data_IF_715801468750
#
_entry.id   IF_715801468750
#
_cell.length_a   1.000
_cell.length_b   1.000
_cell.length_c   1.000
_cell.angle_alpha   90.00
_cell.angle_beta   90.00
_cell.angle_gamma   90.00
#
_symmetry.space_group_name_H-M   'P 1'
#
loop_
_entity.id
_entity.type
_entity.pdbx_description
1 polymer ?
#
# COMPACT_ATOMS: atom_id res chain seq x y z
N UNK A 1 -7.75 68.22 31.34
CA UNK A 1 -7.39 67.23 32.33
C UNK A 1 -6.59 65.69 31.85
N UNK A 2 -5.36 66.16 31.19
CA UNK A 2 -4.37 65.37 32.23
C UNK A 2 -4.07 64.12 32.40
N UNK A 3 -3.35 63.05 32.18
CA UNK A 3 -1.93 63.43 32.08
C UNK A 3 -1.67 62.10 31.50
N UNK A 4 -0.53 61.76 30.52
CA UNK A 4 0.64 61.07 30.49
C UNK A 4 0.64 59.27 31.16
N UNK A 5 1.03 58.73 29.78
CA UNK A 5 2.34 57.70 29.93
C UNK A 5 2.30 56.26 30.75
N UNK A 6 2.63 55.29 30.01
CA UNK A 6 3.12 54.23 30.66
C UNK A 6 3.64 53.52 31.54
N UNK A 7 3.70 51.62 31.53
CA UNK A 7 5.18 51.53 31.78
C UNK A 7 4.63 49.97 33.03
N UNK A 8 4.49 48.87 32.31
CA UNK A 8 5.22 47.35 32.75
C UNK A 8 5.30 47.44 34.64
N UNK A 9 4.63 46.03 34.92
CA UNK A 9 5.15 44.87 35.95
C UNK A 9 4.41 43.66 35.77
N UNK A 10 5.03 42.56 34.84
CA UNK A 10 6.16 41.37 35.79
C UNK A 10 4.87 40.81 36.89
N UNK A 11 5.12 39.05 36.64
CA UNK A 11 4.99 38.15 37.57
C UNK A 11 3.76 36.72 37.25
N UNK A 12 4.61 36.20 36.36
CA UNK A 12 4.75 34.73 37.31
C UNK A 12 3.76 33.71 37.42
N UNK A 13 3.25 33.31 36.93
CA UNK A 13 2.62 31.77 37.39
C UNK A 13 3.78 30.82 37.56
N UNK A 14 4.06 30.66 38.62
CA UNK A 14 4.80 29.37 39.08
C UNK A 14 3.92 27.90 38.54
N UNK A 15 5.34 26.72 38.53
CA UNK A 15 5.04 25.58 39.07
C UNK A 15 3.86 24.30 38.48
N UNK A 16 3.69 23.77 37.23
CA UNK A 16 3.79 22.46 37.46
C UNK A 16 4.78 21.94 36.54
N UNK A 17 5.63 21.17 37.62
CA UNK A 17 6.41 20.10 37.66
C UNK A 17 7.48 19.75 36.53
N UNK A 18 8.46 20.06 36.43
CA UNK A 18 9.51 19.27 35.24
C UNK A 18 9.75 18.00 35.49
N UNK A 19 9.79 17.18 34.55
CA UNK A 19 11.04 16.30 34.08
C UNK A 19 11.46 16.30 32.36
N UNK A 20 12.30 16.31 32.80
CA UNK A 20 13.80 16.79 32.44
C UNK A 20 13.88 15.59 31.03
N UNK A 21 14.22 16.09 29.31
CA UNK A 21 14.78 15.86 29.19
C UNK A 21 15.59 16.59 28.37
N UNK A 22 16.96 16.93 28.04
CA UNK A 22 17.74 17.51 27.20
C UNK A 22 17.33 18.11 26.35
N UNK A 23 17.70 19.49 26.05
CA UNK A 23 17.70 20.50 24.79
C UNK A 23 18.97 20.42 23.97
N UNK A 24 18.83 20.56 22.65
CA UNK A 24 19.97 21.08 21.62
C UNK A 24 19.22 21.51 20.91
N UNK A 25 19.02 22.64 20.26
CA UNK A 25 19.67 23.03 19.13
C UNK A 25 19.73 23.35 17.91
N UNK A 26 19.11 23.46 16.97
CA UNK A 26 18.16 24.38 16.39
C UNK A 26 17.88 24.00 15.00
N UNK A 27 16.53 23.89 14.15
CA UNK A 27 16.63 24.64 13.02
C UNK A 27 14.41 24.87 13.26
N UNK A 28 14.25 26.10 12.25
CA UNK A 28 13.34 27.31 11.93
C UNK A 28 11.90 26.07 11.98
N UNK A 29 10.60 26.56 12.17
CA UNK A 29 9.84 26.10 12.25
C UNK A 29 9.06 25.50 11.12
N UNK A 30 8.98 24.01 10.96
CA UNK A 30 8.37 23.69 10.10
C UNK A 30 7.34 23.93 9.63
N UNK A 31 6.92 25.46 8.58
CA UNK A 31 5.66 25.16 8.11
C UNK A 31 5.07 23.84 7.59
N UNK A 32 3.42 23.37 8.55
CA UNK A 32 3.15 22.54 8.26
C UNK A 32 2.44 22.83 6.51
N UNK A 33 3.23 22.47 5.78
CA UNK A 33 3.48 22.07 4.43
C UNK A 33 2.53 20.80 4.71
N UNK A 34 1.34 20.48 4.27
CA UNK A 34 0.52 19.40 4.16
C UNK A 34 1.11 18.68 2.46
N UNK A 35 2.32 18.64 2.83
CA UNK A 35 3.13 17.23 1.58
C UNK A 35 2.53 16.39 1.88
N UNK A 36 1.23 15.77 1.66
CA UNK A 36 1.20 14.70 1.44
C UNK A 36 2.27 13.17 1.57
N UNK A 37 2.09 12.64 2.46
CA UNK A 37 3.33 11.81 2.54
C UNK A 37 2.48 10.46 2.18
N UNK A 38 2.59 10.49 0.86
CA UNK A 38 1.75 9.07 -0.18
C UNK A 38 2.83 8.22 0.49
N UNK A 39 2.44 7.15 0.53
CA UNK A 39 2.89 5.66 1.22
C UNK A 39 3.19 5.13 -0.21
N UNK A 40 4.39 5.29 -0.92
CA UNK A 40 4.01 4.33 -1.97
C UNK A 40 3.50 3.13 -1.80
N UNK A 41 2.82 2.60 -2.60
CA UNK A 41 2.62 1.27 -2.45
C UNK A 41 3.64 0.35 -3.19
N UNK A 42 3.69 -0.91 -3.22
CA UNK A 42 4.58 -2.41 -4.18
C UNK A 42 4.24 -3.40 -4.22
N UNK A 43 4.36 -3.69 -5.73
CA UNK A 43 3.67 -4.97 -6.12
C UNK A 43 4.93 -6.23 -5.38
N UNK A 44 3.80 -6.77 -5.17
CA UNK A 44 3.77 -8.22 -4.76
C UNK A 44 4.70 -9.23 -5.34
N UNK A 45 4.40 -8.77 -6.88
CA UNK A 45 4.87 -9.79 -7.69
C UNK A 45 6.41 -9.87 -8.05
N UNK A 46 6.97 -10.91 -8.04
CA UNK A 46 8.46 -10.77 -8.05
C UNK A 46 8.52 -10.28 -9.78
N UNK A 47 9.73 -9.28 -9.61
CA UNK A 47 10.12 -8.39 -11.07
C UNK A 47 9.06 -7.58 -11.53
N UNK A 48 8.18 -7.00 -10.76
CA UNK A 48 7.19 -5.62 -11.33
C UNK A 48 7.67 -4.56 -11.33
N UNK A 49 8.16 -4.07 -12.34
CA UNK A 49 8.95 -2.71 -12.53
C UNK A 49 7.69 -1.94 -12.44
N UNK A 50 7.01 -1.86 -13.39
CA UNK A 50 5.86 -1.13 -13.51
C UNK A 50 5.09 0.11 -12.06
N UNK A 51 5.21 -1.20 -10.85
CA UNK A 51 4.37 -0.52 -9.95
C UNK A 51 5.52 0.77 -9.13
N UNK A 52 6.47 1.14 -9.76
CA UNK A 52 6.41 2.91 -9.60
C UNK A 52 6.31 3.55 -9.71
N UNK A 53 5.61 3.58 -11.51
CA UNK A 53 4.83 4.63 -12.29
C UNK A 53 3.12 4.46 -12.09
N UNK A 54 2.43 4.02 -10.80
CA UNK A 54 1.54 3.92 -10.63
C UNK A 54 1.09 4.07 -9.63
N UNK A 55 -0.49 5.07 -9.42
CA UNK A 55 -0.83 5.39 -8.67
C UNK A 55 -1.35 4.61 -7.56
N UNK A 56 -1.76 4.76 -6.32
CA UNK A 56 -1.83 4.58 -5.30
C UNK A 56 -3.30 3.41 -5.70
N UNK A 57 -4.17 3.75 -6.16
CA UNK A 57 -5.31 3.41 -6.57
C UNK A 57 -5.33 2.00 -7.33
N UNK A 58 -4.32 1.77 -8.30
CA UNK A 58 -3.58 0.88 -9.25
C UNK A 58 -3.18 -0.23 -8.44
N UNK A 59 -3.60 -0.82 -7.37
CA UNK A 59 -3.19 -1.24 -6.36
C UNK A 59 -4.36 -2.50 -5.53
N UNK A 60 -4.59 -3.62 -5.84
CA UNK A 60 -5.55 -4.47 -4.96
C UNK A 60 -4.78 -5.49 -3.96
N UNK A 61 -5.65 -5.45 -2.89
CA UNK A 61 -5.11 -5.81 -1.95
C UNK A 61 -5.55 -7.87 -2.27
N UNK A 62 -4.53 -8.74 -1.28
CA UNK A 62 -5.18 -9.91 -1.72
C UNK A 62 -6.26 -10.45 -1.11
N UNK A 63 -7.30 -10.82 -1.39
CA UNK A 63 -9.00 -11.28 -1.21
C UNK A 63 -8.73 -12.19 0.74
N UNK A 64 -9.72 -11.78 0.90
CA UNK A 64 -10.35 -12.84 1.98
C UNK A 64 -10.57 -13.84 1.51
N UNK A 65 -11.24 -14.43 0.63
CA UNK A 65 -11.27 -15.81 0.52
C UNK A 65 -9.76 -16.22 0.55
N UNK A 66 -9.52 -17.92 1.36
CA UNK A 66 -8.37 -18.24 1.39
C UNK A 66 -7.61 -18.78 0.49
N UNK A 67 -8.55 -19.95 -0.40
CA UNK A 67 -8.60 -20.42 -1.44
C UNK A 67 -7.54 -19.52 -2.88
N UNK A 68 -8.48 -18.54 -2.94
CA UNK A 68 -8.07 -17.02 -3.83
C UNK A 68 -6.95 -16.68 -3.28
N UNK A 69 -6.79 -15.99 -2.27
CA UNK A 69 -5.41 -15.99 -1.93
C UNK A 69 -3.93 -16.71 -1.70
N UNK A 70 -4.37 -17.87 -1.71
CA UNK A 70 -3.48 -18.94 -2.18
C UNK A 70 -3.03 -18.73 -3.65
N UNK A 71 -3.87 -18.92 -4.60
CA UNK A 71 -3.55 -18.83 -5.49
C UNK A 71 -3.15 -17.53 -6.10
N UNK A 72 -3.12 -16.23 -5.72
CA UNK A 72 -2.60 -14.87 -5.99
C UNK A 72 -0.67 -15.15 -5.17
N UNK A 73 -0.91 -15.63 -3.79
CA UNK A 73 0.60 -16.03 -3.37
C UNK A 73 1.31 -16.67 -4.26
N UNK A 74 1.06 -17.82 -4.87
CA UNK A 74 1.87 -18.81 -5.87
C UNK A 74 2.22 -17.88 -6.88
N UNK A 75 1.06 -16.99 -7.20
CA UNK A 75 1.38 -15.83 -8.85
C UNK A 75 2.71 -15.30 -8.69
N UNK A 76 2.66 -14.52 -7.66
CA UNK A 76 3.69 -13.77 -7.29
C UNK A 76 5.03 -14.20 -7.36
N UNK A 77 4.94 -15.09 -7.64
CA UNK A 77 6.65 -16.31 -8.04
C UNK A 77 7.56 -15.90 -6.49
N UNK A 78 7.07 -15.54 -5.46
CA UNK A 78 8.18 -15.91 -4.25
C UNK A 78 7.61 -17.48 -3.15
N UNK A 79 9.14 -17.33 -3.29
CA UNK A 79 9.11 -18.92 -2.06
C UNK A 79 9.22 -18.56 -1.01
N UNK A 80 8.31 -19.27 0.22
CA UNK A 80 8.20 -19.36 1.19
C UNK A 80 7.97 -17.98 2.26
N UNK A 81 7.13 -17.58 1.54
CA UNK A 81 6.94 -15.55 1.81
C UNK A 81 5.30 -15.86 1.67
N UNK A 82 4.43 -15.46 2.48
CA UNK A 82 2.58 -14.91 2.98
C UNK A 82 2.18 -13.66 2.97
N UNK A 83 1.15 -13.13 2.04
CA UNK A 83 0.78 -11.83 2.11
C UNK A 83 0.57 -11.30 3.18
N UNK A 84 1.11 -10.33 3.67
CA UNK A 84 0.65 -9.09 4.84
C UNK A 84 -0.60 -8.90 4.57
N UNK A 85 -1.57 -7.69 5.16
CA UNK A 85 -2.51 -6.59 5.02
C UNK A 85 -2.21 -5.58 3.90
N UNK A 86 -0.59 -5.24 4.68
CA UNK A 86 0.45 -4.27 2.70
C UNK A 86 0.56 -5.17 2.39
N UNK A 87 -0.08 -6.07 1.85
CA UNK A 87 0.76 -6.77 0.41
C UNK A 87 -0.46 -6.44 -0.89
N UNK A 88 0.03 -6.12 -2.06
CA UNK A 88 -0.69 -5.67 -2.82
C UNK A 88 -0.22 -6.16 -4.34
N UNK A 89 -1.10 -6.24 -5.13
CA UNK A 89 -1.04 -6.96 -6.79
C UNK A 89 -1.17 -5.55 -7.31
N UNK A 90 -0.42 -5.57 -8.35
CA UNK A 90 -0.84 -3.67 -9.31
C UNK A 90 -2.03 -4.56 -10.33
N UNK A 91 -2.64 -3.22 -11.08
CA UNK A 91 -3.74 -3.13 -12.11
C UNK A 91 -2.79 -4.22 -12.87
N UNK A 92 -1.97 -4.33 -13.30
CA UNK A 92 -0.92 -4.61 -14.64
C UNK A 92 -1.11 -6.21 -14.61
N UNK A 93 -1.54 -6.97 -13.82
CA UNK A 93 -1.30 -8.22 -13.49
C UNK A 93 -2.65 -8.86 -13.71
N UNK A 94 -4.06 -7.94 -14.02
CA UNK A 94 -5.41 -8.67 -14.22
C UNK A 94 -5.69 -8.36 -15.78
N UNK A 95 -6.65 -8.77 -16.26
CA UNK A 95 -7.07 -8.87 -17.39
C UNK A 95 -8.01 -8.02 -17.61
N UNK A 96 -8.60 -7.32 -18.21
CA UNK A 96 -9.32 -6.47 -18.30
C UNK A 96 -11.22 -7.13 -18.00
N UNK A 97 -11.09 -8.38 -18.22
CA UNK A 97 -12.25 -9.56 -17.93
C UNK A 97 -12.53 -9.47 -16.95
N UNK A 98 -11.71 -9.16 -15.89
CA UNK A 98 -11.42 -9.14 -14.20
C UNK A 98 -11.98 -7.85 -13.73
N UNK A 99 -12.75 -7.06 -14.10
CA UNK A 99 -13.05 -5.87 -13.68
C UNK A 99 -14.46 -5.49 -14.17
N UNK A 100 -15.54 -5.45 -12.70
CA UNK A 100 -16.60 -4.95 -12.92
C UNK A 100 -17.40 -3.61 -12.52
N UNK A 101 -18.51 -2.61 -12.97
CA UNK A 101 -18.90 -1.98 -12.34
C UNK A 101 -19.62 -1.95 -11.03
N UNK A 102 -19.41 -1.99 -9.92
CA UNK A 102 -20.26 -1.66 -8.75
C UNK A 102 -21.66 -0.97 -9.43
N UNK A 103 -22.65 -1.51 -7.86
CA UNK A 103 -24.15 -0.41 -8.06
C UNK A 103 -23.79 1.17 -7.91
N UNK A 104 -22.82 1.65 -7.71
CA UNK A 104 -22.25 3.22 -7.86
C UNK A 104 -21.38 3.51 -9.12
N UNK A 105 -21.39 2.73 -10.28
CA UNK A 105 -20.66 2.87 -11.47
C UNK A 105 -19.34 3.21 -11.39
N UNK A 106 -18.43 2.30 -10.07
CA UNK A 106 -17.16 2.49 -10.05
C UNK A 106 -16.48 1.16 -10.83
N UNK A 107 -15.58 1.22 -11.06
CA UNK A 107 -14.80 0.27 -11.67
C UNK A 107 -14.08 -1.03 -10.51
N UNK A 108 -14.31 -1.91 -10.31
CA UNK A 108 -13.79 -3.05 -8.88
C UNK A 108 -12.97 -3.94 -9.59
N UNK A 109 -12.61 -4.67 -8.94
CA UNK A 109 -12.19 -5.97 -8.85
C UNK A 109 -13.13 -7.48 -8.84
N UNK A 110 -13.24 -8.28 -9.43
CA UNK A 110 -14.11 -9.17 -9.69
C UNK A 110 -13.35 -9.73 -8.12
N UNK A 111 -14.07 -10.18 -7.51
CA UNK A 111 -13.69 -11.24 -6.15
C UNK A 111 -13.26 -12.42 -6.59
N UNK A 112 -13.61 -13.50 -7.71
CA UNK A 112 -13.06 -14.36 -8.35
C UNK A 112 -11.83 -13.97 -9.47
N UNK A 113 -11.16 -12.38 -9.52
CA UNK A 113 -10.51 -12.56 -10.40
C UNK A 113 -9.10 -12.88 -9.92
N UNK A 114 -8.30 -13.38 -10.97
CA UNK A 114 -6.82 -13.98 -10.72
C UNK A 114 -5.67 -13.10 -11.01
N UNK A 115 -4.76 -12.95 -11.18
CA UNK A 115 -3.59 -12.76 -11.57
C UNK A 115 -3.02 -13.66 -12.97
N UNK A 116 -3.07 -12.78 -14.07
CA UNK A 116 -2.98 -13.76 -15.44
C UNK A 116 -1.68 -13.09 -16.01
N UNK A 117 -1.70 -12.05 -15.75
CA UNK A 117 -0.87 -10.97 -16.88
C UNK A 117 0.20 -10.77 -16.75
N UNK A 118 1.85 -10.92 -17.05
CA UNK A 118 3.37 -9.99 -16.24
C UNK A 118 3.20 -11.23 -15.63
N UNK A 119 3.09 -12.64 -15.87
CA UNK A 119 3.57 -13.14 -14.54
C UNK A 119 5.35 -13.70 -14.28
N UNK A 120 5.87 -13.94 -13.63
CA UNK A 120 7.31 -14.17 -13.55
C UNK A 120 7.26 -15.89 -14.12
N UNK A 121 8.74 -16.07 -15.28
CA UNK A 121 8.69 -16.72 -15.90
C UNK A 121 8.43 -18.33 -15.53
N UNK A 122 8.98 -18.63 -14.18
CA UNK A 122 9.09 -20.08 -13.45
C UNK A 122 7.44 -19.55 -13.22
N UNK A 123 6.84 -18.86 -12.72
CA UNK A 123 5.48 -19.16 -12.46
C UNK A 123 4.48 -19.85 -13.73
N UNK A 124 4.73 -19.49 -14.90
CA UNK A 124 4.47 -19.64 -16.12
C UNK A 124 4.97 -21.13 -16.73
N UNK A 125 5.93 -21.54 -16.38
CA UNK A 125 6.81 -22.78 -16.91
C UNK A 125 5.95 -23.98 -15.56
N UNK A 126 5.80 -23.55 -14.09
CA UNK A 126 5.33 -24.85 -13.17
C UNK A 126 3.01 -24.13 -13.51
N UNK A 127 2.73 -23.47 -13.86
CA UNK A 127 1.72 -23.49 -14.68
C UNK A 127 1.19 -24.38 -15.90
N UNK A 128 1.91 -24.47 -16.49
CA UNK A 128 2.27 -25.14 -18.07
C UNK A 128 2.18 -26.57 -17.70
N UNK A 129 2.99 -26.56 -17.04
CA UNK A 129 3.34 -28.19 -16.84
C UNK A 129 2.16 -28.65 -15.71
N UNK A 130 1.46 -28.43 -14.66
CA UNK A 130 0.49 -28.49 -14.26
C UNK A 130 -0.60 -28.85 -15.49
N UNK A 131 -1.60 -27.72 -15.84
CA UNK A 131 -1.96 -28.13 -16.92
C UNK A 131 -1.79 -29.18 -17.82
N UNK A 132 -1.11 -29.28 -18.14
CA UNK A 132 -0.36 -30.72 -19.45
C UNK A 132 -0.18 -31.77 -18.75
N UNK A 133 0.44 -32.35 -17.38
CA UNK A 133 0.08 -33.19 -16.79
C UNK A 133 -1.74 -33.82 -16.51
N UNK A 134 -2.80 -32.75 -15.99
CA UNK A 134 -4.18 -32.77 -15.81
C UNK A 134 -4.48 -33.28 -17.01
N UNK A 135 -4.37 -32.97 -18.11
CA UNK A 135 -5.19 -32.80 -19.37
C UNK A 135 -4.57 -34.22 -19.80
N UNK A 136 -3.49 -34.70 -19.83
CA UNK A 136 -3.03 -36.06 -19.98
C UNK A 136 -3.58 -37.15 -19.23
N UNK A 137 -4.21 -36.75 -17.53
CA UNK A 137 -3.88 -37.84 -16.70
C UNK A 137 -5.85 -38.12 -16.34
N UNK A 138 -6.59 -36.58 -17.39
CA UNK A 138 -7.85 -36.37 -16.79
C UNK A 138 -8.82 -38.04 -17.87
N UNK A 139 -8.82 -38.97 -18.03
CA UNK A 139 -9.09 -39.91 -19.10
C UNK A 139 -9.60 -40.82 -17.89
#
# INVERSE_FOLDING_TARGET
MNFSQALAKIRENEEIRAKSTPIAMVAPELKQNTEDTEITKTCAVLGCEESKNLNSDSFFRFPEDPSFKQIWTDLTGRNNWTPTDYSYICVQHFSVDCFECDAHDAVVLNSKAVPSLKLPKHVLEVLFMNIVYKTQHSK
#
